data_IF_347379066990
#
_entry.id   IF_347379066990
#
_cell.length_a   1.000
_cell.length_b   1.000
_cell.length_c   1.000
_cell.angle_alpha   90.00
_cell.angle_beta   90.00
_cell.angle_gamma   90.00
#
_symmetry.space_group_name_H-M   'P 1'
#
loop_
_entity.id
_entity.type
_entity.pdbx_description
1 polymer ?
#
# COMPACT_ATOMS: atom_id res chain seq x y z
N UNK A 1 -42.07 5.91 -1.82
CA UNK A 1 -42.84 5.41 -2.62
C UNK A 1 -42.90 5.93 -4.15
N UNK A 2 -42.78 4.26 -5.10
CA UNK A 2 -42.82 4.69 -6.99
C UNK A 2 -44.13 5.88 -6.58
N UNK A 3 -44.41 6.61 -7.62
CA UNK A 3 -45.61 7.70 -7.66
C UNK A 3 -46.90 6.76 -8.88
N UNK A 4 -47.74 6.80 -8.36
CA UNK A 4 -48.65 5.60 -9.00
C UNK A 4 -49.68 6.37 -9.89
N UNK A 5 -48.57 7.16 -10.61
CA UNK A 5 -49.37 7.91 -11.71
C UNK A 5 -48.27 7.72 -12.74
N UNK A 6 -48.46 6.50 -13.00
CA UNK A 6 -47.89 6.44 -14.59
C UNK A 6 -48.60 5.91 -15.55
N UNK A 7 -49.14 7.04 -16.25
CA UNK A 7 -50.01 7.58 -17.53
C UNK A 7 -49.11 7.28 -18.78
N UNK A 8 -49.45 6.47 -19.57
CA UNK A 8 -49.24 6.25 -20.98
C UNK A 8 -48.39 7.46 -21.45
N UNK A 9 -47.23 7.59 -21.68
CA UNK A 9 -46.42 8.77 -22.23
C UNK A 9 -46.25 8.28 -23.99
N UNK A 10 -47.62 8.47 -25.33
CA UNK A 10 -47.36 8.21 -26.40
C UNK A 10 -46.16 8.87 -26.82
N UNK A 11 -45.64 10.00 -26.73
CA UNK A 11 -44.33 9.88 -27.47
C UNK A 11 -42.49 9.45 -26.46
N UNK A 12 -43.37 8.43 -25.43
CA UNK A 12 -42.27 7.93 -25.00
C UNK A 12 -41.92 6.23 -25.18
N UNK A 13 -42.55 5.64 -26.38
CA UNK A 13 -41.75 4.33 -27.17
C UNK A 13 -40.51 3.89 -26.70
N UNK A 14 -40.36 2.26 -27.06
CA UNK A 14 -39.40 1.72 -26.75
C UNK A 14 -38.29 1.79 -27.33
N UNK A 15 -38.71 2.22 -28.51
CA UNK A 15 -37.95 3.10 -29.52
C UNK A 15 -37.13 3.88 -29.37
N UNK A 16 -37.10 4.99 -28.62
CA UNK A 16 -36.74 6.11 -28.34
C UNK A 16 -35.56 5.92 -27.24
N UNK A 17 -34.56 6.08 -27.86
CA UNK A 17 -33.26 6.04 -26.36
C UNK A 17 -32.44 6.96 -25.81
N UNK A 18 -33.18 7.17 -24.88
CA UNK A 18 -33.25 8.41 -24.21
C UNK A 18 -31.98 8.57 -23.63
N UNK A 19 -30.82 7.75 -23.75
CA UNK A 19 -29.37 7.91 -23.20
C UNK A 19 -28.83 8.22 -24.24
N UNK A 20 -28.95 8.72 -25.50
CA UNK A 20 -27.98 9.31 -26.44
C UNK A 20 -28.07 10.27 -26.08
N UNK A 21 -26.73 11.02 -26.40
CA UNK A 21 -26.34 12.14 -25.87
C UNK A 21 -25.47 12.56 -27.66
N UNK A 22 -27.09 13.75 -27.94
CA UNK A 22 -26.18 14.37 -29.22
C UNK A 22 -25.56 15.58 -28.73
N UNK A 23 -24.73 15.66 -29.95
CA UNK A 23 -23.82 16.79 -29.83
C UNK A 23 -24.47 18.26 -29.87
N UNK A 24 -23.74 19.31 -29.07
CA UNK A 24 -23.94 20.19 -28.80
C UNK A 24 -23.79 21.45 -29.97
N UNK A 25 -24.61 21.81 -30.54
CA UNK A 25 -24.60 22.98 -31.46
C UNK A 25 -24.14 24.54 -31.63
N UNK A 26 -23.38 25.26 -32.15
CA UNK A 26 -24.14 26.56 -31.92
C UNK A 26 -25.54 27.59 -31.84
N UNK A 27 -26.20 26.43 -32.75
CA UNK A 27 -27.35 26.69 -33.16
C UNK A 27 -28.13 26.40 -31.96
N UNK A 28 -27.72 25.52 -31.23
CA UNK A 28 -28.82 25.41 -29.39
C UNK A 28 -28.47 25.45 -29.03
N UNK A 29 -27.71 27.20 -28.61
CA UNK A 29 -27.63 28.33 -28.03
C UNK A 29 -29.11 29.11 -28.16
N UNK A 30 -30.07 28.38 -27.49
CA UNK A 30 -31.24 29.22 -27.39
C UNK A 30 -31.09 30.45 -26.45
N UNK A 31 -30.07 30.40 -25.50
CA UNK A 31 -29.72 31.71 -24.07
C UNK A 31 -28.54 32.70 -24.62
N UNK A 32 -28.46 32.46 -26.11
CA UNK A 32 -27.57 33.54 -26.24
C UNK A 32 -26.06 33.91 -25.69
N UNK A 33 -25.39 34.27 -25.24
CA UNK A 33 -23.96 34.39 -25.62
C UNK A 33 -24.19 34.74 -23.72
N UNK A 34 -22.89 34.20 -22.97
CA UNK A 34 -23.06 34.51 -21.57
C UNK A 34 -22.22 35.35 -21.32
N UNK A 35 -22.94 36.29 -20.10
CA UNK A 35 -23.04 37.62 -18.99
C UNK A 35 -21.72 37.71 -18.59
N UNK A 36 -21.07 36.05 -17.91
CA UNK A 36 -19.94 36.21 -17.06
C UNK A 36 -19.37 35.37 -17.66
N UNK A 37 -18.28 35.40 -17.00
CA UNK A 37 -16.78 34.75 -17.44
C UNK A 37 -16.25 33.64 -16.20
N UNK A 38 -16.11 32.54 -17.43
CA UNK A 38 -15.51 31.03 -16.53
C UNK A 38 -14.28 31.15 -16.83
N UNK A 39 -13.37 31.49 -15.80
CA UNK A 39 -11.85 31.06 -15.89
C UNK A 39 -11.46 29.87 -14.79
N UNK A 40 -10.15 29.14 -15.18
CA UNK A 40 -9.94 27.65 -15.20
C UNK A 40 -8.19 27.48 -15.13
N UNK A 41 -7.46 28.05 -14.15
CA UNK A 41 -6.13 28.00 -13.96
C UNK A 41 -5.65 26.51 -13.30
N UNK A 42 -4.47 25.90 -14.27
CA UNK A 42 -3.51 24.89 -13.69
C UNK A 42 -2.01 25.25 -14.13
N UNK A 43 -1.64 24.97 -12.44
CA UNK A 43 -0.32 25.08 -12.47
C UNK A 43 0.50 23.52 -13.15
N UNK A 44 1.86 23.68 -13.94
CA UNK A 44 2.39 22.48 -14.47
C UNK A 44 4.17 22.68 -14.23
N UNK A 45 4.89 21.92 -13.79
CA UNK A 45 6.00 21.79 -13.67
C UNK A 45 7.08 22.22 -14.82
N UNK A 46 8.46 23.13 -14.20
CA UNK A 46 9.54 23.60 -14.95
C UNK A 46 9.59 22.83 -16.21
N UNK A 47 10.21 21.66 -16.13
CA UNK A 47 10.31 20.66 -17.22
C UNK A 47 9.59 20.23 -18.42
N UNK A 48 8.25 20.53 -17.79
CA UNK A 48 7.01 20.37 -19.15
C UNK A 48 7.21 21.83 -20.21
N UNK A 49 8.04 22.90 -19.83
CA UNK A 49 7.63 24.39 -20.25
C UNK A 49 7.94 24.31 -21.86
N UNK A 50 9.22 23.58 -22.09
CA UNK A 50 9.61 23.11 -23.47
C UNK A 50 8.69 22.82 -24.16
N UNK A 51 8.19 21.11 -23.77
CA UNK A 51 7.04 20.15 -24.94
C UNK A 51 5.89 21.97 -24.57
N UNK A 52 5.59 22.59 -24.08
CA UNK A 52 3.98 23.20 -23.59
C UNK A 52 4.45 24.15 -25.19
N UNK A 53 5.04 25.03 -24.79
CA UNK A 53 5.17 26.04 -25.71
C UNK A 53 5.53 25.38 -27.08
N UNK A 54 6.32 24.26 -27.75
CA UNK A 54 5.87 23.40 -28.84
C UNK A 54 4.04 22.97 -29.41
N UNK A 55 3.99 22.73 -28.16
CA UNK A 55 2.55 22.00 -28.22
C UNK A 55 1.28 22.95 -28.65
N UNK A 56 1.15 24.37 -27.55
CA UNK A 56 0.42 25.32 -27.45
C UNK A 56 -0.73 25.50 -28.78
N UNK A 57 0.15 25.77 -30.05
CA UNK A 57 -0.23 25.97 -30.70
C UNK A 57 -1.57 25.40 -31.31
N UNK A 58 -1.68 24.15 -31.42
CA UNK A 58 -2.48 22.71 -31.56
C UNK A 58 -3.59 22.89 -30.57
N UNK A 59 -2.87 23.34 -29.04
CA UNK A 59 -4.12 23.63 -28.27
C UNK A 59 -5.14 24.59 -28.28
N UNK A 60 -4.13 25.97 -28.73
CA UNK A 60 -5.38 27.22 -29.38
C UNK A 60 -5.91 26.59 -30.50
N UNK A 61 -5.65 26.20 -31.31
CA UNK A 61 -6.28 25.91 -32.32
C UNK A 61 -7.49 24.82 -32.28
N UNK A 62 -7.52 23.45 -31.05
CA UNK A 62 -8.68 23.12 -30.83
C UNK A 62 -9.25 23.56 -30.04
N UNK A 63 -9.13 24.77 -28.78
CA UNK A 63 -9.75 25.70 -27.76
C UNK A 63 -10.63 26.76 -29.18
N UNK A 64 -10.27 27.35 -29.85
CA UNK A 64 -10.78 27.99 -30.81
C UNK A 64 -12.25 27.79 -31.40
N UNK A 65 -12.25 26.14 -31.69
CA UNK A 65 -13.43 25.84 -32.31
C UNK A 65 -14.68 25.65 -31.02
N UNK A 66 -14.18 25.45 -29.96
CA UNK A 66 -15.63 25.95 -29.06
C UNK A 66 -15.55 27.00 -28.24
N UNK A 67 -14.84 28.23 -29.32
CA UNK A 67 -15.31 29.52 -28.47
C UNK A 67 -14.50 29.76 -27.38
N UNK A 68 -12.99 28.71 -26.91
CA UNK A 68 -12.34 29.18 -25.30
C UNK A 68 -11.38 29.95 -25.79
N UNK A 69 -10.84 30.72 -24.92
CA UNK A 69 -9.70 31.59 -25.18
C UNK A 69 -8.58 30.46 -23.85
N UNK A 70 -7.78 30.78 -24.35
CA UNK A 70 -6.46 29.85 -23.66
C UNK A 70 -4.82 30.79 -23.68
N UNK A 71 -4.54 30.79 -22.33
CA UNK A 71 -3.42 31.54 -22.21
C UNK A 71 -2.03 30.98 -21.17
N UNK A 72 -1.40 30.59 -21.77
CA UNK A 72 0.24 30.04 -21.19
C UNK A 72 1.19 30.86 -20.76
N UNK A 73 1.44 31.26 -19.71
CA UNK A 73 2.70 32.06 -18.86
C UNK A 73 3.60 30.95 -18.51
N UNK A 74 4.24 31.62 -19.13
CA UNK A 74 6.05 30.59 -18.77
C UNK A 74 6.50 31.29 -17.62
N UNK A 75 6.58 32.39 -17.00
CA UNK A 75 6.61 33.42 -16.10
C UNK A 75 6.67 32.02 -14.63
N UNK A 76 5.08 32.37 -14.32
CA UNK A 76 4.45 31.99 -13.24
C UNK A 76 4.25 30.20 -13.64
N UNK A 77 4.35 29.66 -14.77
CA UNK A 77 4.36 28.40 -14.93
C UNK A 77 2.88 28.11 -14.97
N UNK A 78 1.81 28.33 -15.46
CA UNK A 78 0.70 28.13 -15.17
C UNK A 78 0.11 28.30 -16.61
N UNK A 79 -1.38 27.64 -16.94
CA UNK A 79 -1.91 27.60 -17.98
C UNK A 79 -3.48 27.78 -17.08
N UNK A 80 -4.32 28.55 -18.14
CA UNK A 80 -5.07 29.53 -18.05
C UNK A 80 -6.40 29.20 -19.33
N UNK A 81 -7.84 28.96 -18.89
CA UNK A 81 -8.67 28.55 -20.18
C UNK A 81 -9.75 29.72 -19.65
N UNK A 82 -10.29 30.45 -20.31
CA UNK A 82 -11.37 31.47 -20.26
C UNK A 82 -12.22 31.17 -21.26
N UNK A 83 -13.86 31.40 -20.47
CA UNK A 83 -14.75 31.06 -21.41
C UNK A 83 -15.12 32.58 -22.58
N UNK A 84 -15.58 32.93 -23.43
CA UNK A 84 -15.48 34.25 -24.33
C UNK A 84 -17.16 34.23 -24.35
N UNK A 85 -17.48 35.29 -25.62
CA UNK A 85 -18.19 35.87 -25.91
C UNK A 85 -19.11 34.65 -26.99
N UNK A 86 -18.55 34.28 -27.91
CA UNK A 86 -18.08 33.24 -28.74
C UNK A 86 -18.55 31.66 -28.37
N UNK A 87 -18.56 31.19 -26.67
CA UNK A 87 -18.54 30.17 -26.60
C UNK A 87 -19.72 30.03 -26.58
N UNK A 88 -20.41 28.55 -27.38
CA UNK A 88 -21.40 28.74 -27.27
C UNK A 88 -22.19 27.44 -26.65
N UNK A 89 -21.20 26.54 -26.00
CA UNK A 89 -21.39 25.47 -25.31
C UNK A 89 -21.38 25.62 -23.52
N UNK A 90 -22.11 25.99 -22.92
CA UNK A 90 -21.83 25.89 -21.41
C UNK A 90 -20.73 25.25 -20.84
N UNK A 91 -21.03 23.93 -21.07
CA UNK A 91 -19.82 22.34 -20.63
C UNK A 91 -18.53 22.71 -21.05
N UNK A 92 -18.42 22.87 -22.19
CA UNK A 92 -17.06 22.54 -23.10
C UNK A 92 -15.92 23.46 -22.43
N UNK A 93 -16.19 24.27 -21.17
CA UNK A 93 -14.87 25.08 -20.38
C UNK A 93 -14.53 23.98 -19.03
N UNK A 94 -15.47 22.93 -18.59
CA UNK A 94 -15.03 22.10 -18.07
C UNK A 94 -13.95 21.09 -18.36
N UNK A 95 -14.74 20.77 -19.89
CA UNK A 95 -13.72 19.44 -20.91
C UNK A 95 -11.90 20.48 -21.05
N UNK A 96 -12.26 21.84 -21.10
CA UNK A 96 -10.72 22.68 -21.05
C UNK A 96 -10.19 22.78 -19.94
N UNK A 97 -11.04 22.86 -19.18
CA UNK A 97 -10.11 22.48 -17.46
C UNK A 97 -9.58 21.39 -17.65
N UNK A 98 -10.21 20.32 -18.16
CA UNK A 98 -9.85 18.56 -17.74
C UNK A 98 -8.44 18.49 -18.68
N UNK A 99 -8.65 19.38 -20.26
CA UNK A 99 -7.24 19.38 -20.90
C UNK A 99 -6.17 20.00 -19.96
N UNK A 100 -6.15 20.95 -19.87
CA UNK A 100 -4.59 21.81 -19.22
C UNK A 100 -4.35 20.87 -17.89
N UNK A 101 -5.17 20.38 -17.16
CA UNK A 101 -5.05 19.22 -15.72
C UNK A 101 -4.08 18.09 -16.75
N UNK A 102 -4.84 17.55 -17.65
CA UNK A 102 -3.90 16.36 -18.57
C UNK A 102 -2.94 16.82 -18.99
N UNK A 103 -2.31 17.50 -19.54
CA UNK A 103 -1.32 18.77 -19.79
C UNK A 103 0.08 18.99 -18.97
N UNK A 104 -0.95 19.12 -17.71
CA UNK A 104 0.41 19.61 -16.57
C UNK A 104 0.76 18.04 -15.94
N UNK A 105 0.16 17.19 -15.92
CA UNK A 105 0.13 15.49 -15.87
C UNK A 105 1.12 14.87 -16.93
N UNK A 106 1.33 15.86 -17.88
CA UNK A 106 2.29 15.17 -19.12
C UNK A 106 1.92 14.02 -20.23
N UNK A 107 0.78 14.10 -20.13
CA UNK A 107 -0.54 13.36 -21.41
C UNK A 107 0.27 14.64 -22.50
N UNK A 108 0.67 13.92 -23.84
CA UNK A 108 0.80 14.33 -24.87
C UNK A 108 -0.57 14.86 -25.61
N UNK A 109 -0.28 16.93 -25.94
CA UNK A 109 -1.17 17.54 -26.69
C UNK A 109 -2.37 16.64 -28.03
N UNK A 110 -1.46 16.18 -28.83
CA UNK A 110 -2.39 15.38 -29.48
C UNK A 110 -3.56 13.89 -28.77
N UNK A 111 -3.02 13.25 -27.74
CA UNK A 111 -3.94 12.47 -26.86
C UNK A 111 -4.96 13.18 -25.99
N UNK A 112 -4.33 14.21 -25.37
CA UNK A 112 -5.06 15.17 -24.62
C UNK A 112 -6.43 15.46 -25.24
N UNK A 113 -6.71 16.48 -26.36
CA UNK A 113 -7.31 17.32 -27.34
C UNK A 113 -8.76 15.96 -27.45
N UNK A 114 -8.51 14.87 -27.13
CA UNK A 114 -9.68 13.89 -27.74
C UNK A 114 -10.78 14.25 -26.20
N UNK A 115 -10.14 15.12 -25.22
CA UNK A 115 -11.32 15.17 -24.00
C UNK A 115 -12.17 16.03 -24.37
N UNK A 116 -12.61 17.18 -25.65
CA UNK A 116 -12.85 18.10 -26.21
C UNK A 116 -14.07 17.26 -26.99
N UNK A 117 -13.84 16.08 -26.97
CA UNK A 117 -15.17 14.62 -27.58
C UNK A 117 -15.72 14.47 -26.50
N UNK A 118 -17.07 14.13 -27.30
CA UNK A 118 -18.43 13.45 -26.18
C UNK A 118 -18.08 11.99 -25.62
N UNK A 119 -18.71 11.76 -23.91
CA UNK A 119 -18.23 10.64 -24.06
C UNK A 119 -16.68 10.17 -23.74
N UNK A 120 -15.92 10.78 -23.73
CA UNK A 120 -14.25 11.17 -23.36
C UNK A 120 -14.40 11.66 -21.90
N UNK A 121 -14.06 11.35 -20.91
CA UNK A 121 -13.74 11.44 -19.66
C UNK A 121 -12.48 11.45 -18.95
N UNK A 122 -12.04 12.10 -18.40
CA UNK A 122 -10.10 11.94 -17.74
C UNK A 122 -10.76 11.21 -16.42
N UNK A 123 -9.44 10.29 -15.87
CA UNK A 123 -9.40 10.58 -14.59
C UNK A 123 -7.89 10.49 -13.76
N UNK A 124 -7.64 11.21 -12.69
CA UNK A 124 -6.39 11.40 -12.14
C UNK A 124 -6.51 10.82 -10.91
N UNK A 125 -5.69 9.43 -10.42
CA UNK A 125 -6.01 8.94 -9.84
C UNK A 125 -4.45 8.88 -8.72
N UNK A 126 -4.76 9.76 -7.84
CA UNK A 126 -3.13 9.61 -6.22
C UNK A 126 -3.02 8.74 -6.15
N UNK A 127 -1.79 8.21 -6.27
CA UNK A 127 -1.64 6.64 -5.53
C UNK A 127 -0.25 6.85 -4.77
N UNK A 128 0.21 8.46 -4.68
CA UNK A 128 1.37 9.13 -3.48
C UNK A 128 0.89 8.89 -1.93
N UNK A 129 0.13 8.78 -1.31
CA UNK A 129 -0.75 8.71 0.27
C UNK A 129 -0.80 6.70 0.08
N UNK A 130 -1.01 5.73 -1.02
CA UNK A 130 -1.41 4.85 -0.74
C UNK A 130 -0.36 3.45 -0.14
N UNK A 131 0.70 4.22 -0.37
CA UNK A 131 1.45 3.07 -0.03
C UNK A 131 2.91 4.22 1.23
N UNK A 132 2.98 3.82 1.96
CA UNK A 132 4.21 4.26 2.90
C UNK A 132 5.08 4.16 3.09
N UNK A 133 6.01 3.44 2.14
CA UNK A 133 7.46 2.83 2.26
C UNK A 133 7.75 3.58 1.09
N UNK A 134 8.61 4.00 0.50
CA UNK A 134 9.23 4.70 -0.66
C UNK A 134 9.26 3.36 -1.79
N UNK A 135 10.84 2.66 -1.25
CA UNK A 135 10.78 1.46 -2.33
C UNK A 135 9.33 0.51 -2.97
N UNK A 136 8.51 0.38 -1.60
CA UNK A 136 7.62 -0.05 -1.90
C UNK A 136 6.85 0.45 -3.63
N UNK A 137 6.65 1.52 -2.88
CA UNK A 137 5.62 2.22 -3.57
C UNK A 137 6.13 2.59 -5.04
N UNK A 138 7.80 2.53 -5.05
CA UNK A 138 8.29 2.24 -6.58
C UNK A 138 8.04 1.06 -7.30
N UNK A 139 7.94 0.12 -6.51
CA UNK A 139 8.06 -1.54 -7.18
C UNK A 139 6.65 -1.96 -7.44
N UNK A 140 5.52 -1.46 -6.75
CA UNK A 140 3.82 -0.93 -6.98
C UNK A 140 3.49 -0.23 -7.94
N UNK A 141 4.15 0.77 -8.37
CA UNK A 141 4.14 1.71 -9.71
C UNK A 141 4.77 1.21 -10.71
N UNK A 142 6.13 0.23 -10.67
CA UNK A 142 6.85 -0.34 -11.50
C UNK A 142 5.52 -1.85 -11.89
N UNK A 143 5.13 -2.36 -11.33
CA UNK A 143 3.93 -3.17 -11.42
C UNK A 143 2.58 -2.81 -11.90
N UNK A 144 2.39 -1.64 -12.17
CA UNK A 144 1.30 -1.29 -12.91
C UNK A 144 2.07 -1.20 -14.31
N UNK A 145 3.15 -0.72 -14.67
CA UNK A 145 3.33 -0.27 -16.18
C UNK A 145 3.38 -2.21 -16.28
N UNK A 146 4.32 -2.89 -15.63
CA UNK A 146 4.71 -4.08 -16.11
C UNK A 146 5.80 -4.55 -16.99
N UNK A 147 6.15 -5.34 -17.29
CA UNK A 147 7.44 -5.70 -17.84
C UNK A 147 7.31 -5.04 -19.55
N UNK A 148 8.60 -4.26 -19.77
CA UNK A 148 7.86 -3.57 -21.24
C UNK A 148 6.69 -2.82 -21.36
N UNK A 149 6.22 -2.40 -20.15
CA UNK A 149 4.82 -1.41 -20.79
C UNK A 149 3.71 -2.86 -20.84
N UNK A 150 3.85 -4.07 -20.70
CA UNK A 150 2.82 -5.35 -21.50
C UNK A 150 1.38 -5.09 -20.67
N UNK A 151 1.73 -4.87 -19.02
CA UNK A 151 0.60 -4.65 -18.05
C UNK A 151 -0.54 -3.76 -18.40
N UNK A 152 0.90 -2.40 -18.84
CA UNK A 152 -0.34 -1.49 -18.87
C UNK A 152 -0.93 -1.15 -20.20
N UNK A 153 -0.49 -1.77 -21.40
CA UNK A 153 -1.20 -2.11 -22.90
C UNK A 153 -2.05 -2.96 -22.36
N UNK A 154 -2.10 -4.07 -21.94
CA UNK A 154 -3.69 -4.99 -21.53
C UNK A 154 -4.47 -4.40 -21.10
N UNK A 155 -4.24 -3.64 -20.34
CA UNK A 155 -5.16 -2.82 -19.23
C UNK A 155 -5.77 -1.91 -20.46
N UNK A 156 -4.94 -0.76 -20.89
CA UNK A 156 -5.67 0.03 -21.94
C UNK A 156 -6.33 -0.31 -23.15
N UNK A 157 -5.96 -2.09 -23.63
CA UNK A 157 -6.95 -2.65 -24.78
C UNK A 157 -8.40 -3.37 -24.39
N UNK A 158 -8.09 -3.60 -23.22
CA UNK A 158 -9.41 -3.90 -22.26
C UNK A 158 -10.22 -3.05 -21.89
N UNK A 159 -10.02 -1.33 -21.30
CA UNK A 159 -10.82 -0.78 -20.86
C UNK A 159 -11.14 0.11 -21.98
N UNK A 160 -10.26 0.35 -23.19
CA UNK A 160 -10.38 1.27 -24.10
C UNK A 160 -10.47 2.60 -23.81
N UNK A 161 -8.99 2.56 -23.00
CA UNK A 161 -8.39 3.98 -22.17
C UNK A 161 -7.29 4.08 -22.62
N UNK A 162 -6.85 5.83 -22.47
CA UNK A 162 -5.16 5.73 -22.54
C UNK A 162 -4.79 6.29 -21.11
N UNK A 163 -3.60 5.40 -20.82
CA UNK A 163 -3.20 5.48 -19.28
C UNK A 163 -1.85 6.19 -19.46
N UNK A 164 -1.41 6.85 -18.43
CA UNK A 164 -0.12 7.52 -18.07
C UNK A 164 0.11 7.21 -16.93
N UNK A 165 1.16 6.56 -16.56
CA UNK A 165 2.07 6.32 -15.43
C UNK A 165 3.13 7.34 -14.86
N UNK A 166 2.78 8.60 -14.01
CA UNK A 166 3.82 9.46 -14.12
C UNK A 166 3.92 10.12 -12.55
N UNK A 167 5.09 9.94 -11.91
CA UNK A 167 5.63 10.59 -10.71
C UNK A 167 4.86 9.75 -9.46
N UNK A 168 3.50 10.44 -9.21
CA UNK A 168 2.79 10.53 -7.84
C UNK A 168 1.45 10.03 -8.15
N UNK A 169 1.04 10.29 -9.81
CA UNK A 169 -0.38 10.13 -10.08
C UNK A 169 -0.63 9.28 -11.29
N UNK A 170 -1.40 8.44 -11.51
CA UNK A 170 -1.93 7.84 -12.50
C UNK A 170 -3.14 8.58 -12.94
N UNK A 171 -2.75 9.07 -14.67
CA UNK A 171 -3.78 9.80 -15.39
C UNK A 171 -4.59 8.56 -16.61
N UNK A 172 -5.27 8.62 -16.73
CA UNK A 172 -6.58 8.20 -17.48
C UNK A 172 -7.38 8.71 -18.26
N UNK A 173 -7.42 8.38 -19.42
CA UNK A 173 -8.25 9.49 -20.31
C UNK A 173 -9.33 7.97 -21.15
N UNK A 174 -10.60 8.00 -21.52
CA UNK A 174 -11.43 7.03 -22.08
C UNK A 174 -13.32 7.42 -21.64
N UNK A 175 -14.03 6.29 -22.07
CA UNK A 175 -15.02 6.02 -21.30
C UNK A 175 -15.11 5.89 -19.84
N UNK A 176 -16.68 6.82 -19.15
CA UNK A 176 -16.71 6.05 -17.83
C UNK A 176 -16.37 4.84 -17.40
N UNK A 177 -17.17 3.78 -18.28
CA UNK A 177 -17.12 2.78 -18.09
C UNK A 177 -15.42 2.08 -17.72
N UNK A 178 -14.57 2.24 -18.42
CA UNK A 178 -13.47 1.99 -18.33
C UNK A 178 -12.54 2.45 -17.16
N UNK A 179 -13.11 4.25 -17.08
CA UNK A 179 -12.43 4.66 -16.17
C UNK A 179 -12.77 4.07 -14.69
N UNK A 180 -13.58 3.64 -14.13
CA UNK A 180 -13.73 2.85 -13.36
C UNK A 180 -13.56 1.71 -13.14
N UNK A 181 -13.18 1.06 -13.95
CA UNK A 181 -12.25 -0.26 -13.79
C UNK A 181 -10.95 -0.24 -13.92
N UNK A 182 -10.36 1.03 -14.38
CA UNK A 182 -8.97 1.26 -14.36
C UNK A 182 -8.52 2.28 -12.86
N UNK A 183 -9.80 2.65 -12.17
CA UNK A 183 -9.49 3.19 -11.21
C UNK A 183 -9.07 2.12 -9.98
N UNK A 184 -10.24 1.21 -10.33
CA UNK A 184 -9.80 0.12 -9.07
C UNK A 184 -8.77 -0.99 -9.02
N UNK A 185 -8.50 -0.68 -10.59
CA UNK A 185 -6.84 -2.00 -10.49
C UNK A 185 -5.67 -1.23 -10.24
N UNK A 186 -5.96 0.32 -10.67
CA UNK A 186 -5.05 1.11 -9.72
C UNK A 186 -4.88 1.10 -8.19
N UNK A 187 -5.66 1.05 -7.98
CA UNK A 187 -6.21 1.17 -6.58
C UNK A 187 -6.16 -0.08 -5.38
N UNK A 188 -6.32 -1.13 -6.03
CA UNK A 188 -6.13 -2.46 -5.49
C UNK A 188 -4.30 -3.39 -6.34
N UNK A 189 -4.15 -2.43 -7.01
CA UNK A 189 -2.75 -2.72 -7.03
C UNK A 189 -1.67 -2.14 -6.15
N UNK A 190 -2.21 -1.17 -5.60
CA UNK A 190 -1.53 -0.36 -4.19
C UNK A 190 -2.01 -0.69 -3.35
N UNK A 191 -2.86 -1.44 -3.33
CA UNK A 191 -3.30 -2.39 -2.10
C UNK A 191 -2.59 -3.50 -2.18
N UNK A 192 -0.96 -3.85 -2.92
CA UNK A 192 -0.94 -5.60 -2.68
C UNK A 192 -1.57 -6.48 -3.72
N UNK A 193 -2.32 -6.24 -4.01
CA UNK A 193 -3.04 -6.93 -5.48
C UNK A 193 -2.35 -7.04 -6.42
N UNK A 194 -1.96 -8.05 -7.41
CA UNK A 194 -0.92 -8.24 -8.70
C UNK A 194 -2.46 -7.84 -9.71
N UNK A 195 -2.18 -6.45 -10.92
CA UNK A 195 -2.86 -6.24 -11.99
C UNK A 195 -3.52 -7.00 -12.72
N UNK A 196 -2.30 -8.59 -12.97
CA UNK A 196 -2.97 -9.59 -13.59
C UNK A 196 -4.24 -9.88 -13.74
N UNK A 197 -4.67 -9.91 -11.92
CA UNK A 197 -5.73 -10.77 -11.57
C UNK A 197 -6.62 -10.06 -12.05
N UNK A 198 -6.72 -8.58 -11.77
CA UNK A 198 -7.79 -8.50 -12.45
C UNK A 198 -8.06 -8.08 -14.51
N UNK A 199 -6.42 -8.28 -14.77
CA UNK A 199 -6.76 -8.52 -16.54
C UNK A 199 -7.46 -9.48 -16.62
N UNK A 200 -6.85 -10.65 -16.08
CA UNK A 200 -7.90 -11.64 -16.02
C UNK A 200 -9.42 -11.82 -16.04
N UNK A 201 -9.53 -11.33 -14.86
CA UNK A 201 -11.33 -10.75 -14.53
C UNK A 201 -12.02 -10.25 -15.91
N UNK A 202 -11.17 -9.22 -16.15
CA UNK A 202 -11.60 -8.12 -17.13
C UNK A 202 -11.90 -8.96 -18.49
N UNK A 203 -11.03 -9.92 -19.07
CA UNK A 203 -10.59 -10.67 -20.10
C UNK A 203 -12.29 -12.11 -20.21
N UNK A 204 -12.46 -12.21 -18.60
CA UNK A 204 -13.44 -13.57 -18.93
C UNK A 204 -14.78 -12.63 -18.74
N UNK A 205 -15.24 -11.08 -18.00
CA UNK A 205 -16.25 -10.11 -17.85
C UNK A 205 -16.37 -9.96 -19.53
N UNK A 206 -15.11 -9.58 -20.12
CA UNK A 206 -15.68 -9.16 -21.32
C UNK A 206 -15.98 -10.56 -22.55
N UNK A 207 -15.48 -11.79 -22.45
CA UNK A 207 -16.00 -12.63 -23.24
C UNK A 207 -17.43 -13.19 -22.76
N UNK A 208 -17.46 -13.10 -21.53
CA UNK A 208 -19.23 -13.26 -20.92
C UNK A 208 -19.84 -12.12 -20.83
N UNK A 209 -19.53 -11.03 -21.54
CA UNK A 209 -20.71 -10.19 -22.25
C UNK A 209 -20.99 -10.08 -23.45
N UNK A 210 -20.56 -11.03 -23.95
CA UNK A 210 -20.79 -11.65 -25.43
C UNK A 210 -22.01 -12.35 -25.14
N UNK A 211 -21.92 -13.17 -24.58
CA UNK A 211 -23.23 -13.90 -24.53
C UNK A 211 -24.58 -13.83 -23.88
N UNK A 212 -25.48 -13.03 -24.76
CA UNK A 212 -26.49 -12.21 -24.38
C UNK A 212 -27.21 -13.52 -23.07
N UNK A 213 -27.52 -14.86 -22.97
CA UNK A 213 -28.34 -15.42 -22.17
C UNK A 213 -27.78 -15.62 -21.15
N UNK A 214 -26.32 -14.69 -20.40
CA UNK A 214 -26.31 -14.88 -19.05
C UNK A 214 -25.84 -13.41 -18.89
N UNK A 215 -26.89 -12.23 -19.06
CA UNK A 215 -26.36 -10.30 -19.57
C UNK A 215 -27.44 -10.23 -18.07
N UNK A 216 -28.13 -11.16 -17.98
CA UNK A 216 -29.27 -11.19 -16.61
C UNK A 216 -28.52 -11.47 -15.15
N UNK A 217 -27.76 -12.68 -15.20
CA UNK A 217 -27.25 -13.26 -14.37
C UNK A 217 -25.96 -12.79 -13.61
N UNK A 218 -25.92 -13.12 -12.69
CA UNK A 218 -24.49 -12.70 -11.79
C UNK A 218 -23.56 -13.73 -12.25
N UNK A 219 -22.56 -13.12 -12.53
CA UNK A 219 -20.86 -13.99 -13.22
C UNK A 219 -19.87 -13.91 -12.14
N UNK A 220 -20.13 -14.18 -10.47
CA UNK A 220 -19.09 -14.29 -9.54
C UNK A 220 -18.82 -15.97 -9.81
N UNK A 221 -19.98 -16.60 -10.40
CA UNK A 221 -19.75 -18.16 -10.39
C UNK A 221 -17.87 -18.31 -11.30
N UNK A 222 -17.98 -17.77 -12.39
CA UNK A 222 -16.87 -17.52 -13.86
C UNK A 222 -15.89 -16.76 -13.15
N UNK A 223 -15.88 -15.76 -12.21
CA UNK A 223 -15.30 -14.72 -11.97
C UNK A 223 -13.94 -15.79 -11.13
N UNK A 224 -12.35 -15.78 -11.35
CA UNK A 224 -11.56 -16.07 -10.24
C UNK A 224 -11.48 -15.85 -9.26
N UNK A 225 -11.65 -16.46 -8.19
CA UNK A 225 -11.62 -15.72 -6.34
C UNK A 225 -10.15 -15.95 -6.04
N UNK A 226 -9.18 -14.51 -6.29
CA UNK A 226 -8.05 -14.62 -6.09
C UNK A 226 -7.87 -14.18 -4.24
N UNK A 227 -8.83 -14.78 -3.56
CA UNK A 227 -8.62 -14.32 -2.22
C UNK A 227 -7.21 -14.73 -1.80
N UNK A 228 -6.52 -13.75 -0.68
CA UNK A 228 -5.73 -14.47 -0.09
C UNK A 228 -5.97 -15.69 1.29
N UNK A 229 -5.72 -16.62 0.66
CA UNK A 229 -5.53 -17.94 1.94
C UNK A 229 -4.37 -17.03 2.66
N UNK A 230 -4.68 -16.30 3.89
CA UNK A 230 -4.31 -16.47 4.93
C UNK A 230 -4.91 -17.30 5.76
N UNK A 231 -3.40 -18.77 6.59
CA UNK A 231 -4.23 -19.40 7.55
C UNK A 231 -4.42 -18.50 8.35
N UNK A 232 -6.22 -18.56 9.28
CA UNK A 232 -6.44 -17.23 9.99
C UNK A 232 -6.02 -17.52 11.58
N UNK A 233 -5.35 -18.96 10.98
CA UNK A 233 -4.30 -19.08 13.08
C UNK A 233 -3.16 -18.93 12.37
N UNK A 234 -2.03 -18.29 12.71
CA UNK A 234 -0.38 -18.75 12.28
C UNK A 234 -0.04 -19.61 13.20
N UNK A 235 0.25 -20.49 13.40
CA UNK A 235 0.74 -21.41 14.38
C UNK A 235 1.85 -20.54 15.46
N UNK A 236 1.34 -20.62 16.68
CA UNK A 236 2.46 -19.89 17.81
C UNK A 236 3.71 -20.40 17.58
N UNK A 237 4.72 -19.62 17.51
CA UNK A 237 5.78 -20.11 17.65
C UNK A 237 6.49 -20.99 18.67
N UNK A 238 7.50 -22.22 18.88
CA UNK A 238 7.50 -22.49 20.25
C UNK A 238 8.06 -21.35 21.14
N UNK A 239 9.10 -20.75 20.33
CA UNK A 239 9.53 -19.11 21.34
C UNK A 239 8.74 -17.93 21.32
N UNK A 240 7.59 -17.95 21.45
CA UNK A 240 7.02 -16.31 21.64
C UNK A 240 7.70 -15.42 22.71
N UNK A 241 8.01 -14.40 21.66
CA UNK A 241 8.73 -12.97 22.48
C UNK A 241 7.31 -12.30 23.08
N UNK A 242 7.39 -12.57 24.24
CA UNK A 242 6.42 -11.65 25.37
C UNK A 242 6.75 -10.24 25.11
N UNK A 243 6.35 -9.61 24.72
CA UNK A 243 6.77 -7.71 24.49
C UNK A 243 6.26 -6.98 25.99
N UNK A 244 5.12 -7.82 26.89
CA UNK A 244 5.58 -7.16 28.00
C UNK A 244 6.79 -7.17 28.98
N UNK A 245 7.97 -8.48 28.53
CA UNK A 245 8.66 -8.09 29.27
C UNK A 245 10.00 -7.49 28.64
N UNK A 246 9.89 -6.40 28.02
CA UNK A 246 10.82 -5.26 27.35
C UNK A 246 10.40 -3.95 27.84
N UNK A 247 9.46 -3.76 29.00
CA UNK A 247 9.29 -2.35 28.95
C UNK A 247 10.88 -1.01 28.19
N UNK A 248 9.96 0.46 27.54
CA UNK A 248 10.54 0.90 26.65
C UNK A 248 11.08 1.58 28.00
N UNK A 249 12.62 1.22 28.09
CA UNK A 249 13.43 2.60 28.89
C UNK A 249 13.70 4.04 28.02
N UNK A 250 13.67 4.69 28.44
CA UNK A 250 14.56 6.05 27.45
C UNK A 250 16.10 5.77 27.72
N UNK A 251 16.45 5.77 29.03
CA UNK A 251 17.40 5.47 29.28
C UNK A 251 18.57 3.99 29.11
N UNK A 252 19.48 3.93 28.23
CA UNK A 252 20.01 2.82 27.73
C UNK A 252 21.09 2.10 29.02
N UNK A 253 21.04 1.20 28.65
CA UNK A 253 21.56 0.08 30.03
C UNK A 253 23.22 0.71 30.23
N UNK A 254 23.74 0.01 31.14
CA UNK A 254 25.27 0.53 31.06
C UNK A 254 25.63 -0.18 30.41
N UNK A 255 27.31 0.29 29.66
CA UNK A 255 27.79 -0.07 29.02
C UNK A 255 28.74 -1.73 30.07
N UNK A 256 28.89 -2.50 29.25
CA UNK A 256 29.88 -3.42 29.65
C UNK A 256 31.44 -3.27 30.08
N UNK A 257 31.45 -2.83 31.49
CA UNK A 257 33.13 -2.37 32.02
C UNK A 257 33.81 -3.50 31.22
N UNK A 258 34.71 -2.53 30.78
CA UNK A 258 36.48 -2.94 30.13
C UNK A 258 36.89 -4.34 30.99
N UNK A 259 37.84 -4.89 30.65
CA UNK A 259 38.74 -5.44 31.70
C UNK A 259 39.43 -4.53 32.53
N UNK A 260 39.74 -3.73 32.07
CA UNK A 260 41.12 -2.77 32.99
C UNK A 260 39.89 -2.07 34.00
N UNK A 261 38.46 -1.83 33.26
CA UNK A 261 37.64 -1.11 34.28
C UNK A 261 37.40 -1.66 35.41
N UNK A 262 37.50 -3.34 35.82
CA UNK A 262 36.90 -4.03 36.16
C UNK A 262 38.28 -4.03 37.21
N UNK A 263 39.41 -4.44 36.63
CA UNK A 263 40.85 -4.62 37.72
C UNK A 263 41.13 -3.42 38.69
N UNK A 264 40.41 -1.80 37.78
CA UNK A 264 40.74 -0.85 38.35
C UNK A 264 39.64 -1.19 39.98
N UNK A 265 38.32 -1.27 39.49
CA UNK A 265 37.46 -0.98 40.57
C UNK A 265 37.94 -2.14 41.51
N UNK A 266 38.15 -3.29 41.06
CA UNK A 266 38.70 -4.44 42.18
C UNK A 266 40.18 -3.98 43.06
N UNK A 267 40.44 -2.76 42.25
CA UNK A 267 41.97 -2.27 42.83
C UNK A 267 43.29 -3.21 42.60
N UNK A 268 42.66 -4.33 41.77
CA UNK A 268 44.23 -5.49 41.11
C UNK A 268 44.95 -4.27 40.07
N UNK A 269 44.35 -3.44 39.50
CA UNK A 269 44.94 -2.73 38.54
C UNK A 269 46.36 -2.33 39.24
N UNK A 270 46.06 -1.44 40.55
CA UNK A 270 47.22 -0.92 41.30
C UNK A 270 48.27 -2.22 41.91
N UNK A 271 48.08 -3.31 42.16
CA UNK A 271 48.78 -3.61 42.50
C UNK A 271 49.83 -4.26 41.77
N UNK A 272 50.85 -4.61 42.31
CA UNK A 272 52.40 -4.84 41.22
C UNK A 272 52.62 -6.47 41.19
N UNK A 273 53.25 -7.33 40.57
CA UNK A 273 52.64 -8.72 40.15
C UNK A 273 52.92 -9.32 41.61
N UNK A 274 54.19 -9.12 42.38
CA UNK A 274 54.56 -9.50 43.75
C UNK A 274 53.54 -9.58 44.82
N UNK A 275 52.63 -8.34 44.82
CA UNK A 275 51.64 -8.02 45.99
C UNK A 275 50.43 -9.15 45.70
N UNK A 276 49.92 -9.19 44.35
CA UNK A 276 49.15 -10.21 44.03
C UNK A 276 50.12 -11.60 44.17
N UNK A 277 50.78 -11.83 43.94
CA UNK A 277 51.42 -13.76 43.82
C UNK A 277 51.52 -13.56 46.10
N UNK A 278 51.50 -12.66 46.85
CA UNK A 278 51.46 -12.87 48.36
C UNK A 278 49.90 -13.27 48.49
N UNK A 279 48.99 -12.03 48.24
CA UNK A 279 47.43 -11.73 48.25
C UNK A 279 47.47 -13.98 48.03
N UNK A 280 47.35 -13.98 46.88
CA UNK A 280 47.55 -15.34 46.31
C UNK A 280 47.60 -16.79 47.63
N UNK A 281 48.66 -16.54 47.60
CA UNK A 281 49.77 -17.73 48.89
C UNK A 281 49.06 -17.44 50.34
N UNK A 282 48.32 -16.00 50.39
CA UNK A 282 47.43 -16.36 51.65
C UNK A 282 45.67 -16.66 51.53
N UNK A 283 45.65 -16.63 50.34
CA UNK A 283 43.61 -17.14 49.77
C UNK A 283 44.15 -18.82 49.89
N UNK A 284 45.84 -19.02 49.42
CA UNK A 284 45.72 -20.36 49.40
C UNK A 284 45.46 -21.25 51.19
N UNK A 285 46.71 -21.17 51.55
CA UNK A 285 46.91 -21.03 53.21
C UNK A 285 45.66 -20.95 53.56
N UNK A 286 44.59 -19.63 53.69
CA UNK A 286 42.97 -20.02 54.39
C UNK A 286 42.62 -20.76 53.65
N UNK A 287 42.31 -21.26 52.43
CA UNK A 287 41.89 -22.25 52.36
C UNK A 287 42.31 -23.36 52.69
N UNK A 288 43.46 -23.84 52.79
CA UNK A 288 43.86 -25.52 53.35
C UNK A 288 43.63 -25.39 54.82
N UNK A 289 43.05 -23.85 55.30
CA UNK A 289 43.04 -24.06 56.78
C UNK A 289 41.60 -24.19 57.08
N UNK A 290 41.07 -24.05 56.04
CA UNK A 290 39.46 -24.40 56.43
C UNK A 290 39.14 -25.78 55.86
N UNK A 291 39.61 -26.35 55.18
CA UNK A 291 39.68 -27.24 54.62
C UNK A 291 40.52 -28.57 55.81
N UNK A 292 40.98 -28.10 55.98
CA UNK A 292 41.91 -29.19 57.38
C UNK A 292 40.99 -29.33 58.49
N UNK A 293 39.93 -28.11 58.71
CA UNK A 293 38.94 -27.67 59.67
C UNK A 293 37.83 -28.58 59.45
N UNK A 294 36.83 -28.27 58.09
CA UNK A 294 36.33 -29.40 57.58
C UNK A 294 36.19 -30.96 57.89
N UNK A 295 37.83 -31.26 57.32
CA UNK A 295 38.14 -32.44 57.54
C UNK A 295 38.23 -33.08 58.87
N UNK A 296 38.28 -32.60 60.18
CA UNK A 296 38.50 -32.49 61.36
C UNK A 296 37.29 -32.54 61.76
N UNK A 297 36.16 -32.15 61.39
CA UNK A 297 34.63 -31.60 62.03
C UNK A 297 34.04 -32.97 61.55
N UNK A 298 34.45 -33.65 60.28
CA UNK A 298 34.37 -34.35 59.38
C UNK A 298 34.98 -36.13 60.27
N UNK A 299 35.88 -36.10 60.59
CA UNK A 299 36.60 -36.71 61.37
C UNK A 299 35.83 -37.07 62.93
N UNK A 300 35.39 -35.98 63.67
CA UNK A 300 34.92 -35.83 64.54
C UNK A 300 33.40 -36.63 64.82
N UNK A 301 32.62 -36.41 63.51
CA UNK A 301 31.50 -36.90 63.57
C UNK A 301 31.27 -38.50 63.00
N UNK A 302 32.46 -39.11 62.73
CA UNK A 302 32.80 -40.53 62.38
C UNK A 302 32.98 -40.96 63.50
N UNK A 303 33.49 -40.35 64.99
CA UNK A 303 33.54 -41.20 66.09
C UNK A 303 32.52 -40.93 66.56
N UNK A 304 31.28 -40.45 66.54
CA UNK A 304 30.13 -40.67 67.22
C UNK A 304 29.29 -41.76 66.71
N UNK A 305 29.19 -42.70 67.63
CA UNK A 305 28.47 -43.88 67.35
C UNK A 305 26.87 -43.40 66.90
N UNK A 306 26.13 -43.93 65.54
CA UNK A 306 24.75 -43.62 65.48
C UNK A 306 23.77 -44.21 66.39
N UNK A 307 22.94 -43.28 66.74
CA UNK A 307 21.96 -44.06 67.57
C UNK A 307 20.84 -45.16 66.55
N UNK A 308 20.93 -46.29 67.10
CA UNK A 308 20.01 -47.40 66.76
C UNK A 308 19.04 -47.54 67.42
N UNK A 309 17.14 -47.23 66.45
CA UNK A 309 15.92 -47.78 66.78
C UNK A 309 15.43 -48.94 66.80
N UNK A 310 14.43 -49.36 67.94
CA UNK A 310 14.50 -51.41 68.25
C UNK A 310 13.87 -51.89 66.72
N UNK A 311 14.36 -53.15 66.98
CA UNK A 311 14.02 -53.93 65.53
C UNK A 311 12.46 -55.03 66.61
N UNK A 312 11.75 -55.28 65.24
CA UNK A 312 10.55 -56.44 65.28
C UNK A 312 10.91 -58.02 65.21
N UNK A 313 10.57 -58.68 65.86
CA UNK A 313 10.55 -60.42 65.04
C UNK A 313 9.20 -61.25 64.72
N UNK A 314 9.53 -61.51 63.16
CA UNK A 314 8.47 -62.83 62.74
C UNK A 314 8.51 -64.15 63.02
N UNK A 315 7.52 -65.01 63.48
CA UNK A 315 6.95 -65.86 63.69
C UNK A 315 7.57 -67.08 63.05
N UNK A 316 7.78 -68.76 63.44
CA UNK A 316 7.93 -69.94 62.42
C UNK A 316 6.86 -70.67 62.07
N UNK A 317 6.73 -71.32 61.21
CA UNK A 317 6.26 -72.48 61.00
C UNK A 317 6.93 -74.11 60.55
N UNK A 318 5.95 -75.13 61.18
CA UNK A 318 6.79 -76.33 61.67
C UNK A 318 6.55 -77.11 60.56
N UNK A 319 7.46 -78.23 59.86
CA UNK A 319 7.47 -79.26 58.28
C UNK A 319 6.93 -80.73 59.34
N UNK A 320 6.04 -81.27 58.91
CA UNK A 320 5.89 -82.85 59.30
C UNK A 320 7.28 -83.82 58.76
N UNK A 321 7.97 -85.03 59.23
CA UNK A 321 8.09 -85.94 58.47
C UNK A 321 7.59 -87.38 58.81
N UNK A 322 7.34 -88.44 58.33
CA UNK A 322 6.62 -89.51 58.35
C UNK A 322 7.88 -90.78 58.34
N UNK A 323 7.64 -91.65 59.74
CA UNK A 323 7.83 -92.86 59.66
C UNK A 323 6.93 -93.27 61.14
#
# INVERSE_FOLDING_TARGET
MPSNHSKDKPWDTDDIDKWKIDTFKPEDNKGGTFAEESSFMTLFPKYREVYLKEAWPLVTKSLKTHGIACELDLVEGSMTVKTTRKTFDPAAILAARDLIRLLARSVPAPQAVKILEDGVACDIIKIRNLVRNKERFVKRRQRILGPNGSTLKALELLTQTYILVHGNTVSAMGPYKGLKEVRRVIEDCMANIHPIYHIKELMIKRELAKDPELANESWDRFLPNFKKKTLSKRKKPFKVNDKTKKPYTPFPPAPEKSKVDLQIESGEYFLGKQAKERAAQTEKMEKQKVKMEEKKREREKDFVPPEEGPKKKRKKSKVEDEE
#
